data_IF_959174024029
#
_entry.id   IF_959174024029
#
_cell.length_a   1.000
_cell.length_b   1.000
_cell.length_c   1.000
_cell.angle_alpha   90.00
_cell.angle_beta   90.00
_cell.angle_gamma   90.00
#
_symmetry.space_group_name_H-M   'P 1'
#
loop_
_entity.id
_entity.type
_entity.pdbx_description
1 polymer ?
#
# COMPACT_ATOMS: atom_id res chain seq x y z
N UNK A 1 -19.09 10.79 -7.77
CA UNK A 1 -20.65 10.66 -7.16
C UNK A 1 -19.51 10.73 -5.60
N UNK A 2 -20.69 11.10 -4.99
CA UNK A 2 -20.54 11.12 -3.43
C UNK A 2 -21.18 10.21 -2.46
N UNK A 3 -20.77 9.44 -1.49
CA UNK A 3 -21.00 8.58 -0.57
C UNK A 3 -21.24 9.16 0.53
N UNK A 4 -22.01 8.84 1.35
CA UNK A 4 -22.25 8.77 2.54
C UNK A 4 -22.24 7.48 3.38
N UNK A 5 -21.04 7.30 4.67
CA UNK A 5 -21.36 6.35 5.46
C UNK A 5 -21.14 6.15 6.75
N UNK A 6 -22.44 5.34 6.91
CA UNK A 6 -22.22 5.35 8.35
C UNK A 6 -21.49 4.37 8.88
N UNK A 7 -20.61 4.53 10.08
CA UNK A 7 -19.43 3.94 10.39
C UNK A 7 -18.96 4.21 11.86
N UNK A 8 -18.75 3.30 12.67
CA UNK A 8 -18.38 3.93 13.93
C UNK A 8 -16.93 5.07 13.95
N UNK A 9 -17.07 6.09 14.98
CA UNK A 9 -16.59 7.01 14.83
C UNK A 9 -14.78 6.81 15.48
N UNK A 10 -14.63 5.52 16.29
CA UNK A 10 -13.28 5.28 16.45
C UNK A 10 -12.82 4.54 15.58
N UNK A 11 -13.31 3.66 14.78
CA UNK A 11 -12.95 3.26 12.88
C UNK A 11 -12.60 4.38 12.52
N UNK A 12 -12.99 5.38 12.01
CA UNK A 12 -12.96 6.76 11.32
C UNK A 12 -11.28 7.38 11.48
N UNK A 13 -11.15 7.32 13.13
CA UNK A 13 -10.13 7.99 13.81
C UNK A 13 -8.69 7.34 13.03
N UNK A 14 -9.05 5.84 13.67
CA UNK A 14 -7.78 4.94 13.45
C UNK A 14 -7.32 4.48 11.76
N UNK A 15 -8.58 4.54 10.92
CA UNK A 15 -8.08 5.05 9.32
C UNK A 15 -7.67 6.16 9.15
N UNK A 16 -8.29 7.67 9.94
CA UNK A 16 -7.07 8.62 9.29
C UNK A 16 -5.85 8.72 9.90
N UNK A 17 -5.64 7.70 10.93
CA UNK A 17 -4.15 7.83 11.22
C UNK A 17 -3.15 7.17 10.21
N UNK A 18 -4.23 6.06 9.72
CA UNK A 18 -3.17 5.44 8.66
C UNK A 18 -2.72 6.02 7.50
N UNK A 19 -3.93 6.48 7.16
CA UNK A 19 -4.14 7.16 5.73
C UNK A 19 -3.15 8.62 5.77
N UNK A 20 -2.35 9.01 7.16
CA UNK A 20 -1.96 9.89 7.39
C UNK A 20 -0.28 9.77 7.41
N UNK A 21 -0.33 8.18 7.45
CA UNK A 21 1.20 7.77 7.76
C UNK A 21 1.65 7.33 6.22
N UNK A 22 0.46 6.90 5.23
CA UNK A 22 0.90 7.03 3.83
C UNK A 22 0.39 8.00 3.14
N UNK A 23 0.17 9.23 3.48
CA UNK A 23 0.37 10.65 3.41
C UNK A 23 -0.69 11.10 2.07
N UNK A 24 -1.58 10.27 2.25
CA UNK A 24 -3.04 10.54 1.76
C UNK A 24 -4.07 10.99 2.69
N UNK A 25 -5.05 11.16 1.67
CA UNK A 25 -6.72 11.93 2.73
C UNK A 25 -7.52 9.81 2.78
N UNK A 26 -8.25 10.38 3.97
CA UNK A 26 -8.97 9.09 4.11
C UNK A 26 -10.05 8.44 2.92
N UNK A 27 -10.75 9.98 1.95
CA UNK A 27 -11.44 9.79 1.00
C UNK A 27 -10.76 9.13 0.09
N UNK A 28 -9.50 9.40 0.05
CA UNK A 28 -9.04 8.79 -1.48
C UNK A 28 -8.31 7.38 -1.08
N UNK A 29 -8.13 6.48 0.62
CA UNK A 29 -8.16 5.47 0.58
C UNK A 29 -9.13 4.98 0.46
N UNK A 30 -10.43 5.72 0.65
CA UNK A 30 -11.71 4.58 0.34
C UNK A 30 -11.69 4.40 -1.14
N UNK A 31 -11.67 5.54 -1.62
CA UNK A 31 -11.78 5.47 -3.27
C UNK A 31 -10.84 4.47 -3.48
N UNK A 32 -9.37 4.44 -3.26
CA UNK A 32 -8.84 3.39 -4.05
C UNK A 32 -8.84 2.41 -3.13
N UNK A 33 -9.65 1.27 -2.10
CA UNK A 33 -10.08 0.59 -1.96
C UNK A 33 -11.44 -0.22 -2.85
N UNK A 34 -12.10 1.24 -3.10
CA UNK A 34 -13.25 0.82 -3.85
C UNK A 34 -12.88 0.79 -5.22
N UNK A 35 -11.66 0.72 -5.82
CA UNK A 35 -11.25 0.86 -7.30
C UNK A 35 -10.58 -0.70 -7.47
N UNK A 36 -10.08 -1.02 -5.98
CA UNK A 36 -9.24 -2.07 -6.20
C UNK A 36 -10.37 -3.55 -5.95
N UNK A 37 -11.89 -3.13 -5.07
CA UNK A 37 -12.85 -4.10 -5.00
C UNK A 37 -13.77 -4.41 -6.25
N UNK A 38 -13.76 -2.72 -6.84
CA UNK A 38 -14.06 -3.09 -8.45
C UNK A 38 -13.40 -3.60 -9.82
N UNK A 39 -12.38 -4.42 -9.60
CA UNK A 39 -11.02 -4.83 -10.26
C UNK A 39 -10.95 -3.96 -11.00
N UNK A 40 -10.78 -2.46 -10.82
CA UNK A 40 -9.59 -1.61 -11.47
C UNK A 40 -8.63 -1.71 -11.79
N UNK A 41 -7.91 -2.25 -10.42
CA UNK A 41 -6.60 -2.88 -10.48
C UNK A 41 -6.88 -4.44 -11.00
N UNK A 42 -6.48 -4.52 -12.01
CA UNK A 42 -6.67 -5.62 -12.70
C UNK A 42 -5.31 -6.59 -12.33
N UNK A 43 -5.35 -7.73 -11.70
CA UNK A 43 -4.36 -8.64 -11.92
C UNK A 43 -2.84 -8.89 -12.26
N UNK A 44 -3.79 -8.85 -13.61
CA UNK A 44 -2.40 -9.32 -15.14
C UNK A 44 -1.85 -7.68 -15.38
N UNK A 45 -2.57 -6.37 -14.75
CA UNK A 45 -2.08 -5.38 -15.17
C UNK A 45 -0.49 -4.90 -14.02
N UNK A 46 -1.05 -6.06 -12.99
CA UNK A 46 -0.16 -5.78 -11.79
C UNK A 46 1.27 -6.89 -11.92
N UNK A 47 0.52 -7.92 -12.65
CA UNK A 47 2.03 -8.91 -13.11
C UNK A 47 2.43 -8.20 -14.36
N UNK A 48 2.43 -7.66 -15.23
CA UNK A 48 3.01 -7.43 -16.39
C UNK A 48 3.48 -5.80 -15.84
N UNK A 49 3.27 -4.84 -14.89
CA UNK A 49 4.39 -3.84 -14.26
C UNK A 49 5.34 -5.07 -13.66
N UNK A 50 4.79 -5.97 -13.10
CA UNK A 50 6.38 -6.39 -12.51
C UNK A 50 7.15 -7.15 -13.18
N UNK A 51 6.79 -7.54 -14.10
CA UNK A 51 7.49 -8.39 -15.30
C UNK A 51 8.43 -7.13 -15.67
N UNK A 52 7.80 -5.97 -16.07
CA UNK A 52 8.83 -4.53 -16.61
C UNK A 52 9.48 -4.41 -15.77
N UNK A 53 9.09 -4.29 -14.77
CA UNK A 53 10.26 -3.67 -13.21
C UNK A 53 11.46 -4.76 -13.33
N UNK A 54 11.31 -6.23 -13.30
CA UNK A 54 12.22 -7.19 -13.42
C UNK A 54 13.00 -7.19 -15.04
N UNK A 55 12.98 -6.72 -15.82
CA UNK A 55 13.58 -6.86 -17.09
C UNK A 55 14.43 -5.30 -16.99
N UNK A 56 13.63 -4.24 -16.26
CA UNK A 56 14.07 -2.85 -16.80
C UNK A 56 15.51 -2.89 -15.10
N UNK A 57 15.58 -3.89 -14.33
CA UNK A 57 15.87 -3.52 -13.00
C UNK A 57 16.66 -4.60 -12.70
N UNK A 58 17.88 -4.62 -12.67
CA UNK A 58 18.63 -6.22 -11.96
C UNK A 58 18.67 -5.89 -10.50
N UNK A 59 18.21 -5.02 -9.85
CA UNK A 59 18.20 -4.91 -8.41
C UNK A 59 19.73 -4.83 -8.05
N UNK A 60 19.70 -3.08 -7.04
CA UNK A 60 20.80 -2.74 -6.31
C UNK A 60 20.80 -3.09 -5.16
N UNK A 61 21.04 -4.34 -4.17
CA UNK A 61 21.27 -4.19 -2.58
C UNK A 61 22.35 -3.13 -2.20
N UNK A 62 22.83 -2.69 -2.63
CA UNK A 62 24.48 -1.56 -2.47
C UNK A 62 25.71 -2.48 -1.68
N UNK A 63 25.70 -3.56 -1.86
CA UNK A 63 26.33 -4.45 -1.74
C UNK A 63 25.84 -5.16 0.57
N UNK A 64 24.89 -4.96 0.30
CA UNK A 64 24.21 -4.92 1.84
C UNK A 64 24.14 -6.36 1.78
N UNK A 65 24.53 -7.00 2.78
CA UNK A 65 24.50 -8.87 3.28
C UNK A 65 23.24 -8.49 4.14
N UNK A 66 22.12 -9.26 4.30
CA UNK A 66 20.60 -9.19 4.89
C UNK A 66 21.57 -10.09 5.51
N UNK A 67 21.69 -10.14 7.15
CA UNK A 67 21.23 -11.03 7.96
C UNK A 67 20.21 -11.47 8.62
N UNK A 68 19.74 -12.47 8.97
CA UNK A 68 18.53 -13.07 10.05
C UNK A 68 17.94 -11.71 10.82
N UNK A 69 19.07 -10.80 11.75
CA UNK A 69 19.28 -10.50 12.63
C UNK A 69 17.97 -8.70 12.56
N UNK A 70 18.51 -8.55 10.67
CA UNK A 70 18.55 -7.56 10.35
C UNK A 70 16.76 -7.45 10.47
N UNK A 71 15.88 -8.42 10.47
CA UNK A 71 14.83 -8.65 10.34
C UNK A 71 14.05 -8.28 11.90
N UNK A 72 14.62 -7.74 12.93
CA UNK A 72 14.86 -7.48 14.28
C UNK A 72 14.86 -5.96 14.94
N UNK A 73 15.19 -5.33 13.63
CA UNK A 73 16.19 -4.43 14.25
C UNK A 73 14.99 -3.08 14.30
N UNK A 74 15.21 -2.51 15.53
CA UNK A 74 13.89 -1.91 16.07
C UNK A 74 12.52 -2.35 16.39
N UNK A 75 12.61 -3.52 17.12
CA UNK A 75 11.44 -3.93 17.92
C UNK A 75 12.11 -4.27 19.30
N UNK A 76 13.27 -3.71 19.79
CA UNK A 76 13.65 -3.88 21.24
C UNK A 76 13.26 -2.60 21.69
#
# INVERSE_FOLDING_TARGET
MNITLSVDAQLVERARQVAKQQGISLNEMVRNYLQTVAGEVNGDDVVRELELLWESHAGHSGGKRFDRSDAYEGRL
#
